data_IF_553942688338
#
_entry.id   IF_553942688338
#
_cell.length_a   1.000
_cell.length_b   1.000
_cell.length_c   1.000
_cell.angle_alpha   90.00
_cell.angle_beta   90.00
_cell.angle_gamma   90.00
#
_symmetry.space_group_name_H-M   'P 1'
#
loop_
_entity.id
_entity.type
_entity.pdbx_description
1 polymer ?
#
# COMPACT_ATOMS: atom_id res chain seq x y z
N UNK A 1 -25.37 -14.84 0.28
CA UNK A 1 -26.36 -14.06 0.90
C UNK A 1 -27.46 -13.57 -0.67
N UNK A 2 -26.37 -12.60 -1.58
CA UNK A 2 -27.33 -12.44 -2.76
C UNK A 2 -28.22 -13.35 -3.54
N UNK A 3 -27.84 -14.35 -3.58
CA UNK A 3 -28.69 -15.50 -4.20
C UNK A 3 -29.84 -15.90 -3.42
N UNK A 4 -29.36 -16.48 -2.00
CA UNK A 4 -30.86 -17.13 -0.67
C UNK A 4 -31.62 -15.61 -0.72
N UNK A 5 -31.34 -14.43 -0.90
CA UNK A 5 -32.29 -13.40 -0.66
C UNK A 5 -32.79 -12.86 -2.20
N UNK A 6 -32.67 -13.39 -3.25
CA UNK A 6 -33.01 -13.16 -4.44
C UNK A 6 -32.97 -12.10 -4.58
N UNK A 7 -31.20 -11.37 -5.38
CA UNK A 7 -30.93 -10.06 -5.44
C UNK A 7 -29.92 -10.38 -6.61
N UNK A 8 -29.94 -11.58 -7.09
CA UNK A 8 -28.86 -10.98 -8.31
C UNK A 8 -29.33 -10.20 -9.14
N UNK A 9 -30.16 -9.58 -9.42
CA UNK A 9 -30.57 -8.70 -10.71
C UNK A 9 -30.56 -6.93 -10.21
N UNK A 10 -30.81 -6.74 -8.59
CA UNK A 10 -30.32 -5.82 -8.13
C UNK A 10 -29.31 -5.52 -7.72
N UNK A 11 -28.21 -6.45 -7.30
CA UNK A 11 -26.98 -6.15 -6.49
C UNK A 11 -26.17 -5.62 -7.29
N UNK A 12 -25.14 -5.09 -6.98
CA UNK A 12 -23.65 -4.71 -7.46
C UNK A 12 -22.66 -5.10 -6.64
N UNK A 13 -21.71 -6.30 -6.79
CA UNK A 13 -20.66 -6.96 -5.89
C UNK A 13 -19.45 -6.31 -6.84
N UNK A 14 -18.92 -5.69 -5.97
CA UNK A 14 -17.56 -5.38 -5.82
C UNK A 14 -15.98 -6.38 -5.15
N UNK A 15 -15.40 -7.07 -5.47
CA UNK A 15 -14.68 -8.19 -5.05
C UNK A 15 -12.94 -7.05 -4.49
N UNK A 16 -12.94 -6.63 -3.68
CA UNK A 16 -11.37 -6.25 -3.71
C UNK A 16 -10.18 -7.21 -3.70
N UNK A 17 -9.78 -7.39 -4.43
CA UNK A 17 -8.46 -8.18 -4.85
C UNK A 17 -7.37 -7.72 -4.84
N UNK A 18 -6.05 -8.20 -4.92
CA UNK A 18 -4.91 -7.80 -4.69
C UNK A 18 -3.58 -7.38 -5.72
N UNK A 19 -2.88 -7.23 -5.57
CA UNK A 19 -1.61 -7.19 -6.60
C UNK A 19 -0.80 -8.29 -5.91
N UNK A 20 -1.10 -8.55 -4.91
CA UNK A 20 -0.60 -9.70 -3.99
C UNK A 20 -0.70 -11.17 -4.64
N UNK A 21 -1.90 -11.45 -5.50
CA UNK A 21 -1.92 -12.92 -6.50
C UNK A 21 -1.18 -12.68 -7.02
N UNK A 22 -0.43 -11.48 -7.94
CA UNK A 22 0.83 -11.72 -8.75
C UNK A 22 1.99 -12.58 -8.46
N UNK A 23 2.22 -12.02 -6.90
CA UNK A 23 3.29 -12.98 -6.22
C UNK A 23 5.12 -13.05 -6.69
N UNK A 24 4.92 -14.39 -6.72
CA UNK A 24 5.82 -14.20 -8.04
C UNK A 24 5.85 -13.84 -9.32
N UNK A 25 6.31 -13.07 -9.96
CA UNK A 25 5.39 -11.83 -11.09
C UNK A 25 5.95 -12.47 -12.07
N UNK A 26 5.24 -12.98 -13.25
CA UNK A 26 5.34 -13.47 -14.66
C UNK A 26 5.63 -12.65 -15.33
N UNK A 27 5.20 -11.20 -15.32
CA UNK A 27 5.01 -10.08 -16.43
C UNK A 27 5.30 -9.20 -15.63
N UNK A 28 5.91 -7.97 -16.43
CA UNK A 28 6.05 -6.30 -16.15
C UNK A 28 5.84 -5.83 -17.43
N UNK A 29 5.21 -4.76 -17.18
CA UNK A 29 3.89 -4.81 -16.07
C UNK A 29 2.99 -5.64 -15.86
N UNK A 30 2.30 -5.85 -14.81
CA UNK A 30 1.17 -6.53 -14.55
C UNK A 30 -0.35 -5.79 -14.99
N UNK A 31 -1.37 -6.68 -15.74
CA UNK A 31 -2.71 -6.72 -16.28
C UNK A 31 -3.32 -7.46 -15.78
N UNK A 32 -4.51 -7.43 -16.58
CA UNK A 32 -5.62 -8.44 -15.74
C UNK A 32 -5.02 -9.70 -16.59
N UNK A 33 -4.77 -9.86 -17.42
CA UNK A 33 -4.22 -10.78 -17.77
C UNK A 33 -3.16 -11.94 -17.43
N UNK A 34 -2.15 -11.26 -16.71
CA UNK A 34 -0.92 -11.68 -16.27
C UNK A 34 -1.08 -12.60 -14.95
N UNK A 35 -0.58 -13.93 -15.36
CA UNK A 35 -0.66 -15.10 -14.64
C UNK A 35 -0.46 -14.91 -12.72
N UNK A 36 -1.09 -15.33 -11.95
CA UNK A 36 -1.07 -15.26 -10.62
C UNK A 36 -0.21 -16.38 -10.29
N UNK A 37 0.77 -16.21 -9.53
CA UNK A 37 1.80 -16.86 -8.68
C UNK A 37 1.41 -16.55 -7.14
N UNK A 38 0.86 -16.72 -6.38
CA UNK A 38 0.75 -16.24 -5.07
C UNK A 38 1.85 -16.51 -3.84
N UNK A 39 2.24 -16.08 -3.17
CA UNK A 39 3.89 -16.37 -2.59
C UNK A 39 3.37 -16.04 -0.92
N UNK A 40 1.67 -15.90 -0.39
CA UNK A 40 1.15 -15.97 1.00
C UNK A 40 -0.01 -16.55 0.83
N UNK A 41 0.29 -17.31 2.58
CA UNK A 41 -1.67 -17.66 2.46
C UNK A 41 -3.11 -16.13 2.55
N UNK A 42 -2.71 -15.25 2.98
CA UNK A 42 -3.10 -13.80 2.47
C UNK A 42 -3.50 -13.89 1.13
N UNK A 43 -2.37 -14.02 -0.07
CA UNK A 43 -2.20 -14.04 -1.28
C UNK A 43 -3.46 -15.37 -1.89
N UNK A 44 -3.12 -16.48 -1.44
CA UNK A 44 -3.70 -17.84 -2.04
C UNK A 44 -5.49 -17.94 -1.55
N UNK A 45 -5.36 -16.49 -0.11
CA UNK A 45 -7.09 -16.83 0.05
C UNK A 45 -7.43 -15.50 -1.06
N UNK A 46 -6.98 -13.99 -1.02
CA UNK A 46 -7.55 -13.56 -2.11
C UNK A 46 -7.67 -14.26 -3.66
N UNK A 47 -7.07 -14.97 -4.07
CA UNK A 47 -7.06 -15.94 -4.84
C UNK A 47 -9.00 -16.79 -5.50
N UNK A 48 -8.24 -17.63 -4.28
CA UNK A 48 -9.97 -17.78 -4.05
C UNK A 48 -11.03 -16.76 -4.16
N UNK A 49 -10.74 -15.56 -3.41
CA UNK A 49 -12.12 -15.18 -3.90
C UNK A 49 -12.11 -14.20 -5.19
N UNK A 50 -11.04 -14.31 -5.67
CA UNK A 50 -11.24 -13.65 -7.10
C UNK A 50 -11.47 -15.07 -7.70
N UNK A 51 -11.50 -15.84 -8.30
CA UNK A 51 -12.24 -17.07 -8.97
C UNK A 51 -13.49 -17.26 -8.34
N UNK A 52 -13.83 -17.17 -6.92
CA UNK A 52 -15.33 -16.84 -6.64
C UNK A 52 -16.06 -16.62 -7.40
N UNK A 53 -15.59 -15.44 -7.36
CA UNK A 53 -16.47 -13.85 -7.90
C UNK A 53 -16.92 -14.03 -9.49
N UNK A 54 -15.69 -14.56 -10.23
CA UNK A 54 -15.87 -14.94 -11.67
C UNK A 54 -16.71 -16.05 -11.86
N UNK A 55 -16.56 -16.89 -10.99
CA UNK A 55 -17.49 -18.35 -10.66
C UNK A 55 -19.15 -17.67 -10.64
N UNK A 56 -19.17 -16.72 -10.01
CA UNK A 56 -20.63 -16.26 -9.21
C UNK A 56 -21.32 -15.82 -10.47
N UNK A 57 -20.18 -14.32 -10.76
CA UNK A 57 -20.52 -13.64 -12.57
C UNK A 57 -20.69 -14.41 -13.19
N UNK A 58 -20.48 -15.35 -13.75
CA UNK A 58 -20.50 -16.44 -14.62
C UNK A 58 -21.44 -17.56 -14.92
N UNK A 59 -21.53 -18.10 -13.50
CA UNK A 59 -23.00 -18.95 -13.18
C UNK A 59 -24.32 -18.28 -13.18
N UNK A 60 -24.14 -17.35 -12.33
CA UNK A 60 -25.64 -16.77 -12.14
C UNK A 60 -25.84 -15.14 -12.36
N UNK A 61 -25.32 -15.04 -13.26
CA UNK A 61 -25.63 -13.57 -14.08
C UNK A 61 -25.66 -12.14 -12.66
N UNK A 62 -24.84 -12.55 -11.94
CA UNK A 62 -24.77 -11.56 -10.55
C UNK A 62 -23.70 -10.69 -11.02
N UNK A 63 -23.88 -9.07 -11.44
CA UNK A 63 -23.09 -7.83 -11.66
C UNK A 63 -22.22 -8.05 -10.29
N UNK A 64 -20.91 -8.72 -10.60
CA UNK A 64 -19.58 -9.17 -10.00
C UNK A 64 -18.39 -8.60 -10.26
N UNK A 65 -17.35 -7.56 -9.75
CA UNK A 65 -16.15 -7.48 -10.51
C UNK A 65 -15.25 -7.68 -9.55
N UNK A 66 -13.97 -7.34 -10.22
CA UNK A 66 -12.29 -7.97 -9.41
C UNK A 66 -11.76 -6.62 -9.64
N UNK A 67 -11.74 -5.42 -8.46
CA UNK A 67 -10.55 -4.42 -8.76
C UNK A 67 -9.23 -5.14 -8.23
N UNK A 68 -8.06 -5.85 -8.62
CA UNK A 68 -6.87 -5.79 -8.93
C UNK A 68 -5.92 -4.66 -8.35
N UNK A 69 -6.01 -4.37 -6.97
CA UNK A 69 -5.55 -3.43 -5.90
C UNK A 69 -4.28 -3.35 -6.10
N UNK A 70 -3.22 -2.39 -6.19
CA UNK A 70 -1.96 -2.25 -6.22
C UNK A 70 -1.76 -1.76 -4.48
N UNK A 71 -0.83 -1.61 -4.24
CA UNK A 71 -0.70 -0.88 -2.82
C UNK A 71 -1.34 1.04 -2.89
N UNK A 72 -2.51 0.59 -2.30
CA UNK A 72 -2.93 2.04 -1.92
C UNK A 72 -3.10 3.08 -0.27
N UNK A 73 -2.41 3.45 -0.16
CA UNK A 73 -1.93 4.51 1.22
C UNK A 73 -2.50 5.48 1.26
N UNK A 74 -2.58 5.77 2.64
CA UNK A 74 -3.42 7.36 2.90
C UNK A 74 -2.65 7.38 4.65
N UNK A 75 -3.47 8.62 5.36
CA UNK A 75 -3.24 8.95 6.69
C UNK A 75 -3.52 8.30 7.26
N UNK A 76 -4.95 7.09 6.72
CA UNK A 76 -5.21 6.50 7.98
C UNK A 76 -4.77 4.97 7.98
N UNK A 77 -3.89 4.71 7.23
CA UNK A 77 -3.62 3.52 6.64
C UNK A 77 -3.01 2.98 8.30
N UNK A 78 -2.74 1.61 8.33
CA UNK A 78 -3.09 0.78 9.61
C UNK A 78 -1.10 0.65 9.48
N UNK A 79 -1.06 1.01 11.17
CA UNK A 79 0.09 1.72 11.66
C UNK A 79 1.11 0.67 11.22
N UNK A 80 1.14 -0.55 11.23
CA UNK A 80 2.14 -1.84 10.94
C UNK A 80 2.47 -1.97 9.52
N UNK A 81 1.53 -1.38 8.61
CA UNK A 81 2.15 -1.04 7.35
C UNK A 81 3.36 -0.19 6.95
N UNK A 82 4.02 -1.02 6.22
CA UNK A 82 5.74 -0.39 6.33
C UNK A 82 5.52 1.47 5.61
N UNK A 83 4.27 1.73 5.02
CA UNK A 83 4.38 3.20 4.51
C UNK A 83 4.26 3.70 5.88
N UNK A 84 2.90 3.33 6.32
CA UNK A 84 2.59 4.56 8.02
C UNK A 84 3.69 4.32 9.19
N UNK A 85 4.45 2.96 9.26
CA UNK A 85 5.70 2.36 9.99
C UNK A 85 6.76 3.29 9.69
N UNK A 86 6.90 4.25 8.45
CA UNK A 86 7.81 5.18 8.06
C UNK A 86 7.63 6.37 8.61
N UNK A 87 6.28 6.64 7.82
CA UNK A 87 6.11 8.21 7.99
C UNK A 87 5.82 8.75 9.39
N UNK A 88 5.35 8.01 10.82
CA UNK A 88 4.86 7.67 12.05
C UNK A 88 6.42 7.63 12.61
N UNK A 89 7.29 7.05 12.25
CA UNK A 89 9.02 6.83 12.79
C UNK A 89 9.58 7.88 12.81
N UNK A 90 10.04 8.38 11.28
CA UNK A 90 10.18 9.55 11.02
C UNK A 90 10.05 10.58 12.06
N UNK A 91 8.35 11.17 11.61
CA UNK A 91 7.97 11.98 12.60
C UNK A 91 8.19 12.14 14.25
N UNK A 92 8.41 10.82 14.70
CA UNK A 92 8.52 10.82 16.20
C UNK A 92 10.22 10.51 16.08
N UNK A 93 10.84 10.48 15.20
CA UNK A 93 12.49 10.70 15.40
C UNK A 93 13.15 11.65 15.69
N UNK A 94 12.47 12.84 15.10
CA UNK A 94 12.19 14.09 14.55
C UNK A 94 11.99 15.03 15.94
N UNK A 95 11.08 14.26 16.81
CA UNK A 95 11.14 15.18 17.93
C UNK A 95 11.56 14.43 18.93
N UNK A 96 12.28 13.35 19.03
CA UNK A 96 13.04 12.25 19.92
C UNK A 96 12.34 11.28 20.74
N UNK A 97 11.29 11.55 20.61
CA UNK A 97 10.09 10.52 20.77
C UNK A 97 10.50 9.01 20.43
N UNK A 98 11.14 8.56 19.59
CA UNK A 98 11.87 7.31 18.81
C UNK A 98 13.06 7.19 18.55
N UNK A 99 13.99 6.39 18.82
CA UNK A 99 15.57 6.84 18.32
C UNK A 99 15.67 6.50 16.94
N UNK A 100 15.31 5.05 16.81
CA UNK A 100 15.38 4.06 14.93
C UNK A 100 13.78 3.63 14.61
N UNK A 101 14.15 3.53 13.16
CA UNK A 101 12.90 2.76 12.26
C UNK A 101 14.13 1.56 12.03
N UNK A 102 13.18 0.90 11.80
CA UNK A 102 14.02 -0.79 11.39
C UNK A 102 13.12 -1.38 10.60
N UNK A 103 13.15 -1.47 9.05
CA UNK A 103 12.96 -2.16 8.38
C UNK A 103 13.02 -3.46 7.75
N UNK A 104 12.67 -4.12 6.95
CA UNK A 104 13.42 -5.31 6.05
C UNK A 104 13.76 -5.18 5.42
N UNK A 105 13.65 -5.21 3.81
CA UNK A 105 14.17 -4.80 2.38
C UNK A 105 13.60 -3.47 2.03
N UNK A 106 14.85 -2.83 1.63
CA UNK A 106 14.12 -1.48 1.66
C UNK A 106 14.40 -1.08 0.27
N UNK A 107 14.74 -2.23 -0.65
CA UNK A 107 15.20 -2.08 -1.90
C UNK A 107 13.98 -2.79 -3.09
N UNK A 108 13.04 -3.66 -1.95
CA UNK A 108 11.68 -3.73 -2.27
C UNK A 108 11.07 -2.83 -3.16
N UNK A 109 10.18 -2.99 -4.79
CA UNK A 109 9.75 -2.26 -5.42
C UNK A 109 8.27 -2.29 -5.20
N UNK A 110 7.84 -1.19 -4.68
CA UNK A 110 5.85 -0.95 -4.98
C UNK A 110 5.74 0.26 -5.96
N UNK A 111 4.27 -0.02 -6.44
CA UNK A 111 3.63 1.04 -6.81
C UNK A 111 2.66 1.17 -6.06
N UNK A 112 2.56 2.40 -5.20
CA UNK A 112 2.10 2.96 -3.91
C UNK A 112 0.85 4.27 -4.96
N UNK A 113 -0.46 3.99 -4.65
CA UNK A 113 -1.29 4.84 -5.24
C UNK A 113 -1.54 5.97 -3.93
N UNK A 114 -2.85 6.88 -4.28
CA UNK A 114 -3.40 7.19 -3.04
C UNK A 114 -4.84 6.77 -3.00
N UNK A 115 -5.06 6.14 -1.43
CA UNK A 115 -6.63 5.38 -1.44
C UNK A 115 -8.10 5.63 -1.98
N UNK A 116 -7.81 7.36 -2.31
CA UNK A 116 -9.03 8.51 -2.46
C UNK A 116 -9.18 7.88 -4.19
N UNK A 117 -8.03 7.91 -4.89
CA UNK A 117 -8.39 7.74 -6.09
C UNK A 117 -8.48 6.04 -6.62
N UNK A 118 -8.11 5.11 -5.81
CA UNK A 118 -8.68 3.45 -5.59
C UNK A 118 -9.77 3.75 -5.18
N UNK A 119 -10.90 4.39 -4.57
CA UNK A 119 -12.13 4.23 -4.32
C UNK A 119 -12.69 4.98 -5.52
N UNK A 120 -11.83 5.60 -5.78
CA UNK A 120 -13.09 6.45 -7.24
C UNK A 120 -13.01 5.45 -8.07
N UNK A 121 -11.72 4.74 -8.55
CA UNK A 121 -12.09 3.95 -9.42
C UNK A 121 -13.14 2.58 -9.06
N UNK A 122 -12.94 2.09 -7.72
CA UNK A 122 -14.38 0.93 -6.96
C UNK A 122 -15.64 1.70 -7.46
N UNK A 123 -16.03 3.20 -7.24
CA UNK A 123 -17.37 4.04 -7.69
C UNK A 123 -17.60 3.38 -9.02
N UNK A 124 -16.30 3.69 -9.83
CA UNK A 124 -16.56 3.57 -11.36
C UNK A 124 -16.92 2.35 -11.65
N UNK A 125 -16.28 1.58 -11.61
CA UNK A 125 -16.36 -0.15 -12.01
C UNK A 125 -18.13 -0.44 -11.88
N UNK A 126 -18.50 -0.23 -10.22
CA UNK A 126 -19.87 -0.48 -10.32
C UNK A 126 -21.15 0.76 -10.63
N UNK A 127 -20.76 1.58 -11.77
CA UNK A 127 -21.50 2.63 -12.69
C UNK A 127 -21.73 1.68 -14.05
N UNK A 128 -20.71 1.20 -14.51
CA UNK A 128 -21.03 0.47 -15.68
C UNK A 128 -21.75 -0.78 -15.59
N UNK A 129 -21.98 -0.80 -16.81
CA UNK A 129 -23.15 -2.04 -17.39
C UNK A 129 -23.18 -3.30 -17.40
N UNK A 130 -21.90 -3.69 -17.68
CA UNK A 130 -21.33 -5.45 -17.21
C UNK A 130 -20.17 -4.97 -16.55
N UNK A 131 -19.97 -5.99 -16.03
CA UNK A 131 -18.86 -6.10 -14.87
C UNK A 131 -17.63 -6.61 -15.49
N UNK A 132 -17.10 -6.04 -15.28
CA UNK A 132 -15.24 -6.27 -16.08
C UNK A 132 -14.55 -6.35 -14.55
N UNK A 133 -13.33 -7.13 -14.65
CA UNK A 133 -11.99 -7.02 -13.93
C UNK A 133 -11.02 -5.94 -14.37
N UNK A 134 -10.19 -4.96 -13.22
CA UNK A 134 -9.21 -4.19 -13.70
C UNK A 134 -8.52 -3.95 -12.75
N UNK A 135 -7.12 -4.00 -13.24
CA UNK A 135 -6.08 -3.58 -12.69
C UNK A 135 -6.37 -1.71 -12.52
N UNK A 136 -5.84 -2.22 -10.65
CA UNK A 136 -5.76 -0.22 -10.21
C UNK A 136 -4.26 -0.14 -9.61
N UNK A 137 -3.55 0.49 -10.70
CA UNK A 137 -2.64 1.02 -10.16
C UNK A 137 -1.95 2.12 -10.62
N UNK A 138 -0.62 3.45 -10.23
CA UNK A 138 -0.79 4.06 -10.67
C UNK A 138 0.35 4.18 -11.99
N UNK A 139 1.47 2.78 -12.14
CA UNK A 139 2.04 2.72 -13.45
C UNK A 139 3.33 3.03 -12.93
N UNK A 140 4.00 3.63 -11.67
CA UNK A 140 4.89 4.37 -11.05
C UNK A 140 5.35 3.12 -10.07
N UNK A 141 6.68 3.31 -9.91
CA UNK A 141 7.75 1.94 -8.69
C UNK A 141 8.37 2.57 -8.37
N UNK A 142 8.67 2.63 -7.11
CA UNK A 142 9.36 3.30 -5.74
C UNK A 142 9.93 2.19 -4.96
N UNK A 143 11.09 2.33 -4.56
CA UNK A 143 11.60 1.41 -3.89
C UNK A 143 11.12 2.27 -2.55
N UNK A 144 11.01 1.36 -1.45
CA UNK A 144 11.35 1.73 0.44
C UNK A 144 12.19 2.77 0.83
N UNK A 145 13.65 2.35 0.16
CA UNK A 145 14.61 3.37 0.46
C UNK A 145 14.14 4.98 0.13
N UNK A 146 13.52 4.90 -1.74
CA UNK A 146 12.82 6.70 -1.79
C UNK A 146 12.15 6.83 -0.78
N UNK A 147 10.81 5.70 -0.86
CA UNK A 147 10.14 6.01 0.63
C UNK A 147 10.53 6.92 1.78
N UNK A 148 11.57 6.11 2.54
CA UNK A 148 12.36 6.73 3.23
C UNK A 148 12.84 8.30 2.96
N UNK A 149 13.18 8.38 1.84
CA UNK A 149 13.84 9.53 1.55
C UNK A 149 12.81 10.61 1.61
N UNK A 150 11.91 10.63 0.82
CA UNK A 150 11.15 11.55 0.75
C UNK A 150 10.43 11.93 1.54
N UNK A 151 9.89 11.08 2.54
CA UNK A 151 9.23 11.00 3.87
C UNK A 151 10.19 11.89 4.58
N UNK A 152 11.06 11.48 4.89
CA UNK A 152 12.49 12.28 5.94
C UNK A 152 12.80 13.74 4.80
N UNK A 153 12.77 14.02 3.85
CA UNK A 153 13.25 15.15 3.24
C UNK A 153 11.86 16.12 3.46
N UNK A 154 10.72 16.08 3.61
CA UNK A 154 9.69 16.65 4.21
C UNK A 154 9.85 16.84 5.48
N UNK A 155 10.15 16.36 6.45
CA UNK A 155 10.67 16.84 7.41
C UNK A 155 12.53 17.51 7.78
N UNK A 156 12.92 17.65 6.87
CA UNK A 156 14.14 18.33 6.71
C UNK A 156 14.97 17.57 7.60
N UNK A 157 14.62 16.25 7.25
CA UNK A 157 16.05 14.99 7.68
C UNK A 157 16.75 14.80 6.20
N UNK A 158 17.68 15.13 6.36
CA UNK A 158 18.86 14.63 5.27
C UNK A 158 19.58 13.31 5.81
N UNK A 159 18.88 12.44 5.05
CA UNK A 159 19.73 10.94 5.52
C UNK A 159 20.61 10.36 4.30
N UNK A 160 21.73 10.18 5.31
CA UNK A 160 22.86 9.54 4.77
C UNK A 160 22.93 8.19 4.65
N UNK A 161 22.98 7.54 4.23
CA UNK A 161 22.99 5.73 3.86
C UNK A 161 24.51 5.44 3.97
N UNK A 162 24.91 3.88 4.72
CA UNK A 162 26.16 3.66 5.13
C UNK A 162 25.89 1.99 4.98
N UNK A 163 27.09 1.35 4.34
CA UNK A 163 26.89 -0.14 4.78
C UNK A 163 25.85 -0.73 3.66
N UNK A 164 25.72 -1.76 3.70
CA UNK A 164 24.91 -2.32 2.76
C UNK A 164 23.90 -3.98 3.14
N UNK A 165 23.14 -4.15 2.39
CA UNK A 165 22.37 -5.51 2.52
C UNK A 165 21.75 -5.22 4.17
N UNK A 166 21.64 -6.88 4.99
CA UNK A 166 21.27 -6.32 6.44
C UNK A 166 22.00 -5.21 7.28
N UNK A 167 23.17 -4.75 6.53
CA UNK A 167 24.19 -3.97 7.85
C UNK A 167 24.14 -2.72 7.55
N UNK A 168 23.00 -2.29 6.52
CA UNK A 168 22.78 -0.67 6.16
C UNK A 168 21.70 -0.05 6.97
N UNK A 169 22.29 1.06 6.79
CA UNK A 169 22.01 2.08 8.07
C UNK A 169 21.97 3.70 7.60
N UNK A 170 20.67 4.10 7.89
CA UNK A 170 20.31 5.31 7.20
C UNK A 170 20.71 6.41 8.69
N UNK A 171 21.80 7.69 8.59
CA UNK A 171 22.26 8.03 9.34
C UNK A 171 21.29 9.73 9.22
N UNK A 172 21.36 10.01 10.01
CA UNK A 172 20.83 11.57 10.32
C UNK A 172 21.69 12.62 11.62
N UNK A 173 22.47 13.53 11.57
CA UNK A 173 22.93 14.28 12.49
C UNK A 173 23.62 13.76 13.22
N UNK A 174 24.39 12.19 12.53
CA UNK A 174 25.66 11.59 13.00
C UNK A 174 25.03 10.27 14.43
N UNK A 175 23.68 10.18 13.87
CA UNK A 175 22.95 8.64 14.67
C UNK A 175 22.51 8.25 13.61
N UNK A 176 22.32 7.10 13.91
CA UNK A 176 21.75 5.99 13.02
C UNK A 176 19.88 5.94 13.64
N UNK A 177 19.52 6.00 12.91
CA UNK A 177 17.91 6.53 12.70
C UNK A 177 17.13 5.57 11.62
N UNK A 178 17.52 4.68 10.74
CA UNK A 178 17.17 4.19 10.23
C UNK A 178 18.19 2.58 9.89
N UNK A 179 17.61 1.59 10.49
CA UNK A 179 18.21 0.23 10.33
C UNK A 179 17.64 -1.10 9.62
N UNK A 180 18.40 -1.70 8.66
CA UNK A 180 17.72 -2.80 8.27
C UNK A 180 18.25 -3.78 9.35
N UNK A 181 16.71 -4.82 9.53
CA UNK A 181 16.53 -5.37 10.64
C UNK A 181 15.89 -6.99 10.11
N UNK A 182 16.62 -7.72 9.76
CA UNK A 182 16.28 -9.59 9.59
C UNK A 182 14.97 -9.94 9.85
N UNK A 183 14.66 -9.81 11.14
CA UNK A 183 13.33 -10.39 11.48
C UNK A 183 12.16 -9.83 10.69
N UNK A 184 12.34 -8.21 9.68
CA UNK A 184 11.50 -7.73 9.12
C UNK A 184 11.35 -8.26 7.92
N UNK A 185 12.40 -9.49 7.12
CA UNK A 185 12.18 -9.84 6.01
C UNK A 185 11.21 -10.93 5.95
N UNK A 186 10.84 -11.18 4.70
CA UNK A 186 9.72 -12.03 4.51
C UNK A 186 10.51 -13.12 3.96
N UNK A 187 9.98 -14.43 4.52
CA UNK A 187 10.83 -15.62 3.90
C UNK A 187 10.20 -15.59 2.48
N UNK A 188 9.19 -15.08 1.57
CA UNK A 188 9.38 -15.18 -0.01
C UNK A 188 8.59 -14.03 -0.13
N UNK A 189 9.62 -13.29 -0.46
CA UNK A 189 9.67 -11.57 -0.81
C UNK A 189 9.24 -11.20 -1.84
N UNK A 190 8.36 -10.63 -2.37
CA UNK A 190 7.88 -9.88 -3.99
C UNK A 190 9.14 -8.80 -3.71
N UNK A 191 9.79 -8.95 -5.01
CA UNK A 191 10.93 -7.97 -5.44
C UNK A 191 9.92 -6.69 -5.79
N UNK A 192 9.12 -6.98 -6.85
CA UNK A 192 8.68 -5.93 -7.44
C UNK A 192 6.83 -6.19 -7.87
N UNK A 193 6.34 -4.76 -8.07
CA UNK A 193 5.07 -4.66 -8.62
C UNK A 193 4.55 -3.71 -9.06
N UNK A 194 4.33 -3.79 -10.41
CA UNK A 194 4.00 -2.46 -11.10
C UNK A 194 2.88 -2.49 -11.65
N UNK A 195 1.84 -2.06 -11.94
CA UNK A 195 1.06 -2.02 -12.79
C UNK A 195 0.49 -1.60 -14.07
N UNK A 196 -0.18 -2.12 -14.61
CA UNK A 196 -1.09 -1.08 -16.15
C UNK A 196 -2.38 -0.82 -15.48
N UNK A 197 -2.48 -0.32 -15.42
CA UNK A 197 -4.43 0.38 -15.74
C UNK A 197 -4.75 0.89 -17.26
N UNK A 198 -4.18 0.90 -17.92
CA UNK A 198 -4.33 1.46 -19.22
C UNK A 198 -5.90 0.92 -19.76
N UNK A 199 -6.46 -0.64 -19.46
CA UNK A 199 -7.52 -0.78 -19.28
C UNK A 199 -8.46 -0.20 -18.89
N UNK A 200 -8.24 0.37 -17.07
CA UNK A 200 -9.24 1.27 -16.72
C UNK A 200 -8.97 2.74 -17.56
N UNK A 201 -8.50 3.51 -18.07
CA UNK A 201 -7.88 4.60 -18.39
C UNK A 201 -8.94 4.59 -19.60
N UNK A 202 -8.51 3.65 -20.39
CA UNK A 202 -9.10 3.58 -21.87
C UNK A 202 -11.08 3.51 -21.74
N UNK A 203 -11.53 2.40 -20.70
CA UNK A 203 -12.84 2.34 -20.84
C UNK A 203 -13.64 2.68 -20.10
N UNK A 204 -13.04 3.47 -18.32
CA UNK A 204 -13.41 4.20 -17.41
C UNK A 204 -12.93 6.07 -17.75
N UNK A 205 -12.52 6.15 -18.25
CA UNK A 205 -11.26 7.80 -17.92
C UNK A 205 -10.47 7.49 -16.67
N UNK A 206 -10.71 6.49 -16.13
CA UNK A 206 -10.09 6.41 -14.73
C UNK A 206 -8.55 6.80 -15.09
N UNK A 207 -7.71 7.87 -13.80
CA UNK A 207 -6.65 7.90 -14.21
C UNK A 207 -6.04 8.17 -12.73
N UNK A 208 -5.03 7.88 -11.69
CA UNK A 208 -4.47 8.47 -10.66
C UNK A 208 -4.58 9.49 -10.86
N UNK A 209 -4.91 10.56 -9.45
CA UNK A 209 -4.87 11.90 -9.89
C UNK A 209 -3.69 12.38 -8.55
N UNK A 210 -3.39 11.91 -7.66
CA UNK A 210 -2.12 12.56 -6.66
C UNK A 210 -1.28 11.15 -6.64
N UNK A 211 0.02 12.17 -6.68
CA UNK A 211 1.10 11.68 -6.97
C UNK A 211 1.93 11.21 -5.99
N UNK A 212 3.02 9.88 -6.06
CA UNK A 212 3.75 9.81 -4.72
C UNK A 212 4.33 10.67 -3.91
N UNK A 213 4.81 11.73 -4.56
CA UNK A 213 5.27 12.92 -3.65
C UNK A 213 4.20 13.32 -2.67
N UNK A 214 3.40 13.93 -3.18
CA UNK A 214 1.81 14.24 -2.31
C UNK A 214 1.57 13.22 -1.76
N UNK A 215 1.28 12.06 -1.96
CA UNK A 215 0.84 11.04 -0.80
C UNK A 215 1.60 10.81 0.17
N UNK A 216 2.92 11.20 0.03
CA UNK A 216 3.85 10.82 1.23
C UNK A 216 3.78 11.69 1.69
N UNK A 217 3.69 13.08 1.43
CA UNK A 217 3.77 14.59 1.99
C UNK A 217 2.62 14.36 2.46
N UNK A 218 1.28 14.30 2.85
CA UNK A 218 0.45 14.09 3.30
C UNK A 218 0.25 13.55 4.26
N UNK A 219 1.01 11.95 4.17
CA UNK A 219 1.36 11.29 5.49
C UNK A 219 2.03 11.63 6.42
N UNK A 220 3.02 11.96 5.92
CA UNK A 220 4.05 12.63 6.94
C UNK A 220 3.63 13.64 7.81
N UNK A 221 2.77 14.67 7.30
CA UNK A 221 2.12 15.80 7.61
C UNK A 221 1.38 15.69 8.81
N UNK A 222 0.33 14.35 8.36
CA UNK A 222 -0.41 14.08 9.28
C UNK A 222 0.18 13.38 10.31
N UNK A 223 0.83 12.78 9.88
CA UNK A 223 1.60 12.01 11.27
C UNK A 223 2.57 12.42 12.13
N UNK A 224 3.11 13.57 11.61
CA UNK A 224 3.56 14.58 12.69
C UNK A 224 2.99 15.59 12.98
N UNK A 225 1.68 16.01 13.20
CA UNK A 225 0.67 16.41 14.06
C UNK A 225 0.62 15.72 15.34
N UNK A 226 0.17 14.03 14.71
CA UNK A 226 -0.08 13.05 15.97
C UNK A 226 1.11 12.89 17.25
N UNK A 227 2.26 12.94 16.43
CA UNK A 227 3.53 13.06 17.08
C UNK A 227 3.74 14.87 17.67
N UNK A 228 3.54 15.68 17.60
CA UNK A 228 3.75 16.93 18.47
C UNK A 228 2.91 16.76 19.29
N UNK A 229 1.64 15.97 19.18
CA UNK A 229 0.53 15.87 20.25
C UNK A 229 0.75 15.00 21.43
N UNK A 230 1.61 14.11 20.55
CA UNK A 230 2.10 13.04 21.55
C UNK A 230 3.52 13.39 22.50
N UNK A 231 4.35 14.59 21.81
CA UNK A 231 5.43 15.25 22.81
C UNK A 231 5.21 16.01 23.65
N UNK A 232 4.01 16.80 23.30
CA UNK A 232 3.23 17.76 24.09
C UNK A 232 2.37 17.37 25.32
N UNK A 233 1.94 16.14 25.35
CA UNK A 233 1.34 15.60 26.67
C UNK A 233 2.32 14.88 27.04
N UNK A 234 3.78 14.17 26.88
CA UNK A 234 4.51 13.09 27.47
C UNK A 234 5.38 14.76 28.21
N UNK A 235 5.61 16.29 27.55
CA UNK A 235 5.92 16.86 28.33
C UNK A 235 5.13 17.67 29.41
N UNK A 236 3.87 17.48 29.10
CA UNK A 236 3.34 17.43 30.88
C UNK A 236 3.10 16.87 31.32
N UNK A 237 3.59 15.72 31.42
CA UNK A 237 3.39 14.85 32.30
C UNK A 237 2.13 13.27 31.80
N UNK A 238 1.49 13.65 31.11
CA UNK A 238 0.84 12.57 30.78
C UNK A 238 1.58 11.37 29.83
N UNK A 239 0.21 10.29 30.44
CA UNK A 239 1.05 9.44 29.12
C UNK A 239 -0.21 9.24 27.71
N UNK A 240 0.86 8.86 26.96
CA UNK A 240 0.62 8.41 25.08
C UNK A 240 0.28 7.20 24.85
N UNK A 241 -0.05 6.99 23.50
CA UNK A 241 -0.27 5.65 23.08
C UNK A 241 1.21 5.21 23.06
N UNK A 242 0.97 3.65 23.39
CA UNK A 242 2.60 3.12 23.04
C UNK A 242 2.27 2.35 21.95
N UNK A 243 2.78 3.20 20.46
CA UNK A 243 2.92 2.40 19.58
C UNK A 243 3.85 0.89 19.43
N UNK A 244 3.09 -0.15 19.10
CA UNK A 244 3.68 -0.90 18.39
C UNK A 244 4.70 -1.35 17.39
N UNK A 245 5.68 -1.69 17.30
CA UNK A 245 6.68 -1.39 16.07
C UNK A 245 6.37 -3.04 15.01
#
# INVERSE_FOLDING_TARGET
>A
AIRILGLEKKTKYYQASTSELYGKVQEVPQTETTPFYPRSPYAAAKLYAYWITINYREAYGIYACNGILFNHESPIRGETFVTRKITRALARIKLGLQKCLYLGNIDAKRDWGHAKDYVEMQWLMLQQKHPEDFTISTGEQHTVREFVEVAAKELGMDIKWQGNGINEKGNWQGKTVVSVDPRYFRPTEVETLLGDSTKAKNKLGWVPKITFIELVKEMVVEDFKQAERDHLCQTKGYSTYNYHE
#
